data_IF_592059623713
#
_entry.id   IF_592059623713
#
_cell.length_a   1.000
_cell.length_b   1.000
_cell.length_c   1.000
_cell.angle_alpha   90.00
_cell.angle_beta   90.00
_cell.angle_gamma   90.00
#
_symmetry.space_group_name_H-M   'P 1'
#
loop_
_entity.id
_entity.type
_entity.pdbx_description
1 polymer ?
#
# COMPACT_ATOMS: atom_id res chain seq x y z
N UNK A 1 -17.72 14.84 49.77
CA UNK A 1 -18.19 14.74 48.01
C UNK A 1 -17.95 13.48 47.40
N UNK A 2 -19.27 12.72 47.08
CA UNK A 2 -20.01 11.99 47.22
C UNK A 2 -19.72 10.89 46.20
N UNK A 3 -19.59 9.32 46.97
CA UNK A 3 -19.05 8.13 45.99
C UNK A 3 -19.79 8.11 44.82
N UNK A 4 -20.83 8.94 44.15
CA UNK A 4 -21.87 8.46 42.65
C UNK A 4 -20.91 9.65 42.15
N UNK A 5 -20.34 10.99 42.22
CA UNK A 5 -19.83 11.70 41.55
C UNK A 5 -18.52 11.35 41.27
N UNK A 6 -17.69 10.54 41.80
CA UNK A 6 -16.48 9.71 41.39
C UNK A 6 -17.09 8.34 40.53
N UNK A 7 -18.05 7.44 40.34
CA UNK A 7 -18.38 6.76 39.68
C UNK A 7 -18.97 7.67 38.24
N UNK A 8 -19.47 7.96 38.16
CA UNK A 8 -19.92 8.92 36.88
C UNK A 8 -18.72 9.62 36.23
N UNK A 9 -17.77 10.20 36.49
CA UNK A 9 -16.39 10.59 36.24
C UNK A 9 -15.77 8.99 35.50
N UNK A 10 -15.39 8.14 36.86
CA UNK A 10 -14.93 7.00 36.02
C UNK A 10 -15.34 6.31 35.00
N UNK A 11 -16.76 6.33 34.75
CA UNK A 11 -17.71 5.97 33.59
C UNK A 11 -17.43 7.00 32.05
N UNK A 12 -17.85 7.85 32.72
CA UNK A 12 -16.99 9.13 31.64
C UNK A 12 -15.90 8.65 30.36
N UNK A 13 -14.93 8.72 32.01
CA UNK A 13 -13.69 8.25 31.34
C UNK A 13 -13.49 6.86 30.83
N UNK A 14 -13.65 6.28 31.26
CA UNK A 14 -14.20 4.68 30.82
C UNK A 14 -14.37 5.15 29.32
N UNK A 15 -15.70 5.44 29.18
CA UNK A 15 -16.60 5.73 27.98
C UNK A 15 -15.34 6.57 26.53
N UNK A 16 -14.77 7.51 26.98
CA UNK A 16 -14.07 8.45 25.97
C UNK A 16 -12.62 7.18 26.19
N UNK A 17 -11.96 6.60 26.57
CA UNK A 17 -11.07 5.73 26.19
C UNK A 17 -11.65 4.81 25.35
N UNK A 18 -12.40 3.95 25.57
CA UNK A 18 -13.38 3.11 24.64
C UNK A 18 -13.75 3.92 23.08
N UNK A 19 -14.08 4.80 22.92
CA UNK A 19 -14.15 5.32 21.82
C UNK A 19 -13.09 6.25 21.00
N UNK A 20 -12.20 6.53 22.03
CA UNK A 20 -11.30 6.49 21.05
C UNK A 20 -10.28 5.39 20.92
N UNK A 21 -10.24 4.31 21.19
CA UNK A 21 -9.85 2.78 21.23
C UNK A 21 -10.68 2.43 19.74
N UNK A 22 -11.92 2.70 19.90
CA UNK A 22 -12.66 1.84 18.69
C UNK A 22 -11.97 2.90 17.49
N UNK A 23 -12.53 4.14 17.39
CA UNK A 23 -12.14 5.12 16.03
C UNK A 23 -10.49 4.84 16.28
N UNK A 24 -9.24 4.85 16.76
CA UNK A 24 -8.31 4.11 16.14
C UNK A 24 -7.94 3.12 15.45
N UNK A 25 -8.94 1.78 16.17
CA UNK A 25 -8.92 0.76 14.80
C UNK A 25 -9.61 0.93 13.72
N UNK A 26 -11.06 1.78 13.81
CA UNK A 26 -11.80 2.00 12.85
C UNK A 26 -10.98 2.89 11.45
N UNK A 27 -9.83 4.07 12.11
CA UNK A 27 -9.16 4.71 10.85
C UNK A 27 -8.26 3.71 10.78
N UNK A 28 -7.25 3.19 11.40
CA UNK A 28 -5.65 2.25 10.51
C UNK A 28 -6.82 1.26 10.07
N UNK A 29 -7.89 0.62 9.96
CA UNK A 29 -8.48 -0.62 9.20
C UNK A 29 -9.20 -0.54 8.36
N UNK A 30 -10.12 0.72 8.17
CA UNK A 30 -10.43 1.37 7.17
C UNK A 30 -10.54 2.57 6.61
N UNK A 31 -9.95 3.35 7.18
CA UNK A 31 -9.95 5.06 6.72
C UNK A 31 -8.33 5.19 5.73
N UNK A 32 -7.72 4.66 6.22
CA UNK A 32 -6.14 4.36 5.69
C UNK A 32 -6.09 4.08 4.06
N UNK A 33 -6.73 2.45 4.78
CA UNK A 33 -6.57 1.80 3.39
C UNK A 33 -7.07 2.47 2.20
N UNK A 34 -8.66 2.90 2.74
CA UNK A 34 -9.74 3.79 1.58
C UNK A 34 -8.98 4.64 0.73
N UNK A 35 -8.38 5.93 1.87
CA UNK A 35 -7.39 6.88 1.57
C UNK A 35 -6.49 6.77 0.60
N UNK A 36 -5.62 5.05 1.19
CA UNK A 36 -4.48 5.07 0.24
C UNK A 36 -4.78 4.82 -1.41
N UNK A 37 -6.03 4.26 -1.84
CA UNK A 37 -6.49 3.88 -3.05
C UNK A 37 -6.61 4.85 -4.07
N UNK A 38 -6.84 6.26 -3.46
CA UNK A 38 -7.32 7.24 -3.76
C UNK A 38 -6.05 7.98 -4.25
N UNK A 39 -5.08 8.30 -3.33
CA UNK A 39 -3.88 8.26 -3.62
C UNK A 39 -2.74 8.00 -4.69
N UNK A 40 -3.07 6.79 -4.93
CA UNK A 40 -2.09 5.69 -5.48
C UNK A 40 -1.88 6.69 -7.10
N UNK A 41 -0.10 6.48 -7.47
CA UNK A 41 -0.06 7.69 -8.45
C UNK A 41 -0.72 7.12 -9.75
N UNK A 42 -1.19 8.20 -10.92
CA UNK A 42 -2.03 7.83 -11.71
C UNK A 42 -1.75 6.44 -12.57
N UNK A 43 -0.53 7.09 -13.16
CA UNK A 43 0.41 6.46 -13.97
C UNK A 43 0.43 4.70 -13.44
N UNK A 44 0.44 4.22 -12.40
CA UNK A 44 0.41 3.05 -11.37
C UNK A 44 -1.22 2.52 -11.73
N UNK A 45 -2.15 3.50 -12.23
CA UNK A 45 -3.93 3.03 -12.44
C UNK A 45 -4.01 1.99 -13.55
N UNK A 46 -2.99 2.58 -14.83
CA UNK A 46 -3.09 2.47 -15.43
C UNK A 46 -2.19 1.26 -16.78
N UNK A 47 -1.35 0.95 -16.13
CA UNK A 47 -0.14 -0.27 -16.32
C UNK A 47 -0.41 -1.31 -17.05
N UNK A 48 0.60 -0.41 -18.18
CA UNK A 48 0.56 -1.48 -19.84
C UNK A 48 0.79 -2.82 -19.64
N UNK A 49 0.46 -3.78 -19.00
CA UNK A 49 0.56 -5.28 -18.95
C UNK A 49 0.57 -6.09 -20.48
N UNK A 50 1.30 -6.93 -20.77
CA UNK A 50 1.63 -7.51 -22.16
C UNK A 50 2.97 -6.48 -22.53
N UNK A 51 2.93 -5.29 -22.19
CA UNK A 51 4.65 -4.66 -23.06
C UNK A 51 5.75 -5.50 -22.63
N UNK A 52 6.71 -4.70 -23.18
CA UNK A 52 8.43 -5.66 -22.99
C UNK A 52 8.63 -4.41 -21.66
N UNK A 53 9.62 -5.00 -21.24
CA UNK A 53 10.27 -4.51 -19.99
C UNK A 53 11.25 -3.00 -20.29
N UNK A 54 11.30 -2.92 -21.46
CA UNK A 54 12.06 -1.46 -21.95
C UNK A 54 10.65 -0.61 -22.07
N UNK A 55 10.09 -0.81 -22.37
CA UNK A 55 8.71 -0.26 -22.63
C UNK A 55 7.91 0.45 -21.85
N UNK A 56 8.20 -0.81 -20.54
CA UNK A 56 7.54 -0.30 -19.00
C UNK A 56 8.52 0.80 -18.47
N UNK A 57 10.02 0.62 -18.31
CA UNK A 57 11.00 1.52 -17.83
C UNK A 57 10.82 2.84 -18.29
N UNK A 58 10.10 2.88 -19.79
CA UNK A 58 10.12 4.13 -20.27
C UNK A 58 9.05 4.88 -19.69
N UNK A 59 7.95 4.15 -19.61
CA UNK A 59 6.28 4.79 -19.45
C UNK A 59 6.67 5.21 -17.44
N UNK A 60 6.98 3.98 -16.78
CA UNK A 60 7.43 4.42 -14.90
C UNK A 60 8.67 5.29 -14.44
N UNK A 61 9.28 5.32 -15.75
CA UNK A 61 11.09 5.71 -15.35
C UNK A 61 11.75 4.89 -14.68
N UNK A 62 13.03 4.76 -13.84
CA UNK A 62 14.17 3.78 -13.40
C UNK A 62 13.17 3.44 -12.45
N UNK A 63 13.18 2.11 -12.01
CA UNK A 63 13.46 1.34 -11.02
C UNK A 63 14.20 1.96 -9.88
N UNK A 64 13.70 1.41 -8.63
CA UNK A 64 14.71 1.37 -7.44
C UNK A 64 15.87 0.99 -7.57
N UNK A 65 16.96 1.32 -7.30
CA UNK A 65 18.33 1.10 -8.10
C UNK A 65 18.47 -0.35 -7.85
N UNK A 66 19.25 -0.50 -8.78
CA UNK A 66 19.87 -1.61 -9.51
C UNK A 66 20.89 -2.79 -8.57
N UNK A 67 20.88 -2.36 -7.41
CA UNK A 67 21.94 -2.80 -6.63
C UNK A 67 21.07 -4.52 -5.75
N UNK A 68 20.27 -4.50 -6.63
CA UNK A 68 19.54 -5.52 -5.90
C UNK A 68 18.52 -6.64 -7.13
N UNK A 69 19.19 -5.69 -8.69
CA UNK A 69 18.34 -6.47 -9.92
C UNK A 69 17.99 -8.06 -9.15
N UNK A 70 16.94 -8.65 -9.08
CA UNK A 70 16.16 -9.42 -9.16
C UNK A 70 15.71 -10.18 -10.22
N UNK A 71 16.14 -11.25 -10.85
CA UNK A 71 15.83 -11.42 -12.43
C UNK A 71 14.47 -11.74 -11.83
N UNK A 72 13.86 -11.18 -12.99
CA UNK A 72 12.31 -11.63 -13.58
C UNK A 72 11.10 -10.55 -12.35
N UNK A 73 11.82 -9.43 -12.41
CA UNK A 73 11.02 -8.49 -11.55
C UNK A 73 11.80 -6.90 -11.12
N UNK A 74 10.60 -5.51 -11.65
CA UNK A 74 11.50 -4.42 -11.33
C UNK A 74 10.58 -3.67 -10.20
N UNK A 75 11.16 -3.07 -9.68
CA UNK A 75 10.24 -2.33 -7.87
C UNK A 75 10.08 -0.76 -8.68
N UNK A 76 9.18 -0.03 -8.69
CA UNK A 76 9.09 1.62 -8.43
C UNK A 76 8.52 2.01 -7.00
N UNK A 77 9.44 2.98 -6.13
CA UNK A 77 8.61 3.32 -5.01
C UNK A 77 8.65 5.06 -4.85
N UNK A 78 6.86 5.10 -4.63
CA UNK A 78 6.49 6.89 -4.67
C UNK A 78 5.95 6.76 -3.55
N UNK A 79 6.20 8.46 -2.76
CA UNK A 79 6.17 9.12 -1.69
C UNK A 79 7.11 9.16 -0.45
N UNK A 80 6.69 9.42 0.64
CA UNK A 80 7.46 9.09 1.37
C UNK A 80 7.94 8.76 2.15
N UNK A 81 9.33 7.98 3.06
CA UNK A 81 9.57 7.11 3.82
C UNK A 81 8.72 6.06 4.36
N UNK A 82 7.74 6.58 5.07
CA UNK A 82 6.73 6.67 6.02
C UNK A 82 5.50 5.73 5.54
N UNK A 83 5.30 6.38 4.58
CA UNK A 83 3.77 6.13 3.51
C UNK A 83 4.16 6.30 1.98
N UNK A 84 4.79 5.29 1.59
CA UNK A 84 5.23 4.87 0.05
C UNK A 84 4.23 3.96 -0.12
N UNK A 85 4.10 4.11 -1.73
CA UNK A 85 3.99 3.12 -2.87
C UNK A 85 4.79 2.34 -3.21
N UNK A 86 4.57 1.02 -3.28
CA UNK A 86 5.54 0.01 -4.13
C UNK A 86 4.74 -0.77 -5.08
N UNK A 87 5.00 -0.68 -6.21
CA UNK A 87 4.88 -0.80 -7.46
C UNK A 87 5.82 -1.95 -7.53
N UNK A 88 5.62 -3.41 -7.94
CA UNK A 88 6.42 -4.81 -8.16
C UNK A 88 5.75 -4.92 -9.74
N UNK A 89 6.75 -5.19 -10.58
CA UNK A 89 6.35 -5.57 -11.92
C UNK A 89 6.90 -6.87 -12.33
N UNK A 90 6.22 -7.99 -12.35
CA UNK A 90 6.74 -9.08 -12.48
C UNK A 90 6.65 -9.53 -14.04
N UNK A 91 7.96 -9.94 -14.64
CA UNK A 91 8.33 -10.81 -16.11
C UNK A 91 8.54 -12.27 -15.73
N UNK A 92 7.99 -12.52 -17.63
CA UNK A 92 7.79 -13.45 -17.49
C UNK A 92 9.44 -14.41 -17.36
N UNK A 93 10.47 -13.57 -18.23
CA UNK A 93 11.52 -13.62 -18.28
C UNK A 93 12.30 -12.19 -17.99
N UNK A 94 13.47 -12.38 -17.72
CA UNK A 94 13.97 -10.85 -17.21
C UNK A 94 14.29 -9.87 -17.85
N UNK A 95 14.01 -10.05 -19.55
CA UNK A 95 13.90 -9.05 -20.15
C UNK A 95 12.89 -9.26 -21.24
N UNK A 96 11.81 -9.92 -20.76
CA UNK A 96 10.74 -10.21 -21.78
C UNK A 96 9.68 -9.39 -21.00
N UNK A 97 8.27 -9.74 -21.34
CA UNK A 97 6.92 -9.07 -21.59
C UNK A 97 6.25 -9.20 -19.95
N UNK A 98 5.83 -7.95 -19.59
CA UNK A 98 5.39 -7.58 -18.39
C UNK A 98 4.16 -8.57 -17.99
N UNK A 99 4.25 -9.39 -17.10
CA UNK A 99 2.90 -10.57 -16.95
C UNK A 99 2.00 -10.38 -15.90
N UNK A 100 2.69 -9.87 -14.72
CA UNK A 100 1.65 -9.04 -13.58
C UNK A 100 2.34 -7.96 -12.81
N UNK A 101 1.55 -7.08 -12.14
CA UNK A 101 2.30 -6.33 -11.24
C UNK A 101 1.40 -6.49 -9.88
N UNK A 102 1.86 -5.70 -8.96
CA UNK A 102 1.18 -5.54 -7.79
C UNK A 102 1.57 -4.30 -6.85
N UNK A 103 0.54 -3.50 -6.31
CA UNK A 103 0.46 -2.01 -5.96
C UNK A 103 0.54 -2.46 -4.31
N UNK A 104 1.48 -2.16 -3.94
CA UNK A 104 1.23 -2.22 -2.21
C UNK A 104 1.44 -0.59 -1.46
N UNK A 105 0.69 -0.52 -0.63
CA UNK A 105 0.62 0.68 -0.05
C UNK A 105 1.47 0.91 1.46
N UNK A 106 2.50 1.25 1.41
CA UNK A 106 3.21 0.99 3.26
C UNK A 106 3.06 1.85 4.11
N UNK A 107 2.37 1.85 4.96
CA UNK A 107 2.21 2.61 6.46
C UNK A 107 2.88 2.54 7.52
N UNK A 108 3.95 3.05 7.67
CA UNK A 108 4.68 2.97 8.99
C UNK A 108 4.43 4.24 10.25
N UNK A 109 3.25 4.07 11.16
CA UNK A 109 2.93 4.78 12.10
C UNK A 109 4.12 4.92 13.16
N UNK A 110 3.79 5.24 14.52
CA UNK A 110 4.66 5.10 15.00
C UNK A 110 4.37 3.81 16.21
N UNK A 111 2.89 3.43 16.33
CA UNK A 111 3.02 2.38 16.66
C UNK A 111 2.81 1.08 16.03
N UNK A 112 2.24 1.06 14.78
CA UNK A 112 1.80 0.12 13.69
C UNK A 112 2.46 0.29 12.65
N UNK A 113 3.37 -0.81 12.09
CA UNK A 113 3.43 -0.88 10.73
C UNK A 113 2.60 -1.63 9.70
N UNK A 114 1.91 -1.12 8.93
CA UNK A 114 1.39 -2.30 7.77
C UNK A 114 1.40 -2.09 6.22
N UNK A 115 1.00 -2.81 6.03
CA UNK A 115 1.40 -3.07 4.22
C UNK A 115 0.16 -3.72 3.77
N UNK A 116 -0.48 -2.92 3.04
CA UNK A 116 -2.01 -3.00 2.10
C UNK A 116 -2.05 -3.73 0.84
N UNK A 117 -1.96 -4.67 0.01
CA UNK A 117 -2.46 -4.60 -1.11
C UNK A 117 -3.28 -4.00 -1.68
N UNK A 118 -3.15 -2.54 -2.68
CA UNK A 118 -4.06 -1.47 -2.90
C UNK A 118 -4.47 -2.55 -4.35
N UNK A 119 -3.52 -2.99 -5.22
CA UNK A 119 -4.37 -3.48 -6.97
C UNK A 119 -2.88 -4.49 -6.69
N UNK A 120 -3.28 -5.47 -8.06
CA UNK A 120 -2.87 -6.86 -8.37
C UNK A 120 -3.58 -7.60 -9.50
N UNK A 121 -2.73 -7.64 -10.75
CA UNK A 121 -3.26 -8.03 -12.04
C UNK A 121 -2.50 -8.92 -12.52
N UNK A 122 -2.85 -10.47 -12.90
CA UNK A 122 -1.84 -11.13 -14.07
C UNK A 122 -2.53 -11.57 -15.03
N UNK A 123 -2.00 -11.31 -16.15
CA UNK A 123 -2.38 -11.63 -17.46
C UNK A 123 -2.36 -13.59 -17.12
N UNK A 124 -3.64 -13.92 -17.60
CA UNK A 124 -3.63 -15.54 -18.01
C UNK A 124 -2.79 -16.24 -18.52
N UNK A 125 -1.98 -17.29 -18.37
CA UNK A 125 -0.77 -17.99 -19.39
C UNK A 125 -1.12 -18.40 -20.49
N UNK A 126 -2.85 -18.29 -20.98
CA UNK A 126 -2.91 -18.19 -22.22
C UNK A 126 -3.43 -16.75 -23.37
N UNK A 127 -2.72 -15.44 -23.00
CA UNK A 127 -3.07 -14.37 -23.45
C UNK A 127 -2.09 -14.54 -24.55
N UNK A 128 -1.28 -14.77 -24.75
CA UNK A 128 -0.42 -14.50 -25.87
C UNK A 128 -0.28 -15.42 -27.05
#
# INVERSE_FOLDING_TARGET
MTSLRKKYVIGSLMLVLIVSALTYVFVYRYAVPKSAVWAVPYKWRSFPLGEKRSIVQDYLGAPLSQTQQIPGYDRWQSGPVKQNYLLTVYYTTPDSIANSYSVYYHHRGMFVTRRYLMDSFALPPDSR
#
